data_IF_906303368039
#
_entry.id   IF_906303368039
#
_cell.length_a   1.000
_cell.length_b   1.000
_cell.length_c   1.000
_cell.angle_alpha   90.00
_cell.angle_beta   90.00
_cell.angle_gamma   90.00
#
_symmetry.space_group_name_H-M   'P 1'
#
loop_
_entity.id
_entity.type
_entity.pdbx_description
1 polymer ?
#
# COMPACT_ATOMS: atom_id res chain seq x y z
N UNK A 1 -23.39 -7.72 -6.19
CA UNK A 1 -22.16 -7.42 -7.95
C UNK A 1 -22.60 -5.78 -8.08
N UNK A 2 -23.39 -5.30 -7.48
CA UNK A 2 -23.86 -3.81 -7.84
C UNK A 2 -22.44 -2.83 -7.12
N UNK A 3 -21.67 -3.09 -6.25
CA UNK A 3 -20.80 -2.53 -5.17
C UNK A 3 -19.96 -2.44 -6.03
N UNK A 4 -19.49 -3.19 -7.24
CA UNK A 4 -18.05 -2.61 -7.48
C UNK A 4 -18.20 -2.17 -8.52
N UNK A 5 -19.04 -2.19 -9.52
CA UNK A 5 -19.93 -1.43 -10.65
C UNK A 5 -19.63 0.29 -9.67
N UNK A 6 -20.52 0.38 -8.85
CA UNK A 6 -20.63 1.59 -8.42
C UNK A 6 -19.10 2.29 -7.86
N UNK A 7 -18.37 1.47 -7.23
CA UNK A 7 -17.08 1.73 -6.61
C UNK A 7 -16.11 2.01 -8.13
N UNK A 8 -16.31 1.48 -9.37
CA UNK A 8 -15.36 1.86 -10.76
C UNK A 8 -15.69 3.13 -11.29
N UNK A 9 -17.63 3.25 -11.33
CA UNK A 9 -17.69 4.28 -11.59
C UNK A 9 -17.79 5.52 -11.02
N UNK A 10 -17.64 5.58 -9.22
CA UNK A 10 -17.11 6.69 -9.23
C UNK A 10 -16.06 6.95 -9.01
N UNK A 11 -15.23 5.43 -8.97
CA UNK A 11 -13.64 6.46 -9.43
C UNK A 11 -13.17 7.13 -10.78
N UNK A 12 -14.23 6.35 -11.61
CA UNK A 12 -13.96 7.15 -13.14
C UNK A 12 -14.62 8.90 -12.90
N UNK A 13 -16.05 9.20 -12.45
CA UNK A 13 -16.16 10.20 -12.40
C UNK A 13 -15.58 11.31 -11.53
N UNK A 14 -14.98 10.48 -10.64
CA UNK A 14 -13.85 11.59 -9.46
C UNK A 14 -12.35 11.45 -10.11
N UNK A 15 -11.87 10.44 -11.00
CA UNK A 15 -10.63 10.92 -11.87
C UNK A 15 -11.03 12.02 -12.78
N UNK A 16 -11.80 11.94 -13.27
CA UNK A 16 -12.48 13.37 -14.42
C UNK A 16 -12.61 14.74 -13.86
N UNK A 17 -13.16 15.16 -12.34
CA UNK A 17 -13.36 15.77 -11.29
C UNK A 17 -11.73 16.51 -10.64
N UNK A 18 -11.20 15.22 -10.14
CA UNK A 18 -9.86 15.72 -10.03
C UNK A 18 -8.97 15.84 -11.11
N UNK A 19 -9.26 15.92 -11.85
CA UNK A 19 -8.38 16.71 -12.92
C UNK A 19 -8.58 18.14 -13.26
N UNK A 20 -9.78 18.29 -12.94
CA UNK A 20 -10.04 19.95 -13.35
C UNK A 20 -9.44 20.56 -11.93
N UNK A 21 -9.39 19.60 -10.84
CA UNK A 21 -8.71 20.58 -9.69
C UNK A 21 -6.82 20.49 -9.68
N UNK A 22 -6.19 18.99 -10.01
CA UNK A 22 -4.96 19.13 -9.65
C UNK A 22 -4.14 19.17 -11.24
N UNK A 23 -2.83 19.93 -10.97
CA UNK A 23 -2.69 20.23 -12.51
C UNK A 23 -1.51 19.01 -12.42
N UNK A 24 -1.26 18.72 -13.54
CA UNK A 24 -0.58 17.46 -14.60
C UNK A 24 0.44 16.91 -13.43
N UNK A 25 1.90 17.72 -12.61
CA UNK A 25 2.33 17.27 -11.73
C UNK A 25 1.56 16.68 -10.30
N UNK A 26 0.54 17.51 -9.84
CA UNK A 26 -0.26 17.08 -8.98
C UNK A 26 -0.80 15.54 -9.34
N UNK A 27 -1.36 15.33 -10.21
CA UNK A 27 -1.77 13.96 -10.91
C UNK A 27 -0.64 12.70 -10.71
N UNK A 28 0.27 13.50 -11.61
CA UNK A 28 1.60 12.21 -11.60
C UNK A 28 2.17 11.61 -10.04
N UNK A 29 1.59 13.07 -9.23
CA UNK A 29 2.31 12.44 -7.88
C UNK A 29 1.20 11.68 -7.23
N UNK A 30 0.65 12.27 -7.67
CA UNK A 30 -0.98 11.13 -6.98
C UNK A 30 -0.54 9.65 -7.50
N UNK A 31 -0.66 9.66 -8.75
CA UNK A 31 -0.19 8.26 -9.53
C UNK A 31 0.95 7.49 -8.95
N UNK A 32 2.06 7.93 -8.27
CA UNK A 32 3.07 7.55 -7.58
C UNK A 32 2.34 6.98 -6.38
N UNK A 33 1.88 8.06 -5.87
CA UNK A 33 1.79 7.49 -4.04
C UNK A 33 0.69 6.37 -4.20
N UNK A 34 -0.23 6.28 -5.44
CA UNK A 34 -1.51 5.09 -5.61
C UNK A 34 -0.27 3.81 -5.72
N UNK A 35 1.06 3.99 -6.79
CA UNK A 35 1.95 2.86 -6.85
C UNK A 35 2.17 2.72 -5.82
N UNK A 36 3.26 3.50 -4.98
CA UNK A 36 3.46 3.27 -3.66
C UNK A 36 2.68 2.30 -2.61
N UNK A 37 1.29 2.89 -2.35
CA UNK A 37 0.11 2.24 -1.86
C UNK A 37 -0.12 0.84 -1.98
N UNK A 38 -0.42 0.63 -3.64
CA UNK A 38 -0.59 -1.13 -3.79
C UNK A 38 0.33 -1.46 -4.18
N UNK A 39 1.81 -1.30 -3.94
CA UNK A 39 3.06 -2.18 -4.34
C UNK A 39 2.45 -2.84 -5.91
N UNK A 40 3.09 -3.87 -6.18
CA UNK A 40 3.23 -4.39 -7.43
C UNK A 40 1.98 -5.06 -7.76
N UNK A 41 1.05 -5.78 -6.97
CA UNK A 41 -0.25 -5.50 -6.97
C UNK A 41 -1.08 -4.62 -7.61
N UNK A 42 -0.81 -3.76 -7.79
CA UNK A 42 -1.54 -2.61 -8.78
C UNK A 42 -1.45 -2.52 -10.04
N UNK A 43 -0.73 -3.61 -10.52
CA UNK A 43 -0.16 -3.45 -12.17
C UNK A 43 -1.15 -4.76 -12.35
N UNK A 44 -2.14 -5.15 -12.38
CA UNK A 44 -3.29 -5.78 -13.15
C UNK A 44 -4.18 -5.17 -13.00
N UNK A 45 -4.55 -4.30 -12.41
CA UNK A 45 -5.74 -3.31 -12.33
C UNK A 45 -5.67 -2.09 -12.55
N UNK A 46 -4.14 -1.52 -12.77
CA UNK A 46 -4.02 -0.01 -13.55
C UNK A 46 -3.95 -0.14 -14.63
N UNK A 47 -4.65 0.56 -15.39
CA UNK A 47 -4.43 0.44 -16.80
C UNK A 47 -3.58 1.24 -17.42
N UNK A 48 -3.30 2.12 -17.28
CA UNK A 48 -1.92 3.16 -17.10
C UNK A 48 -0.69 2.10 -17.28
N UNK A 49 -0.56 1.45 -15.68
CA UNK A 49 0.72 0.12 -15.63
C UNK A 49 1.06 0.09 -16.00
N UNK A 50 -0.22 -1.11 -16.84
CA UNK A 50 0.19 -2.31 -17.58
C UNK A 50 0.60 -1.56 -19.29
N UNK A 51 0.24 -0.55 -19.47
CA UNK A 51 0.44 0.50 -20.31
C UNK A 51 1.62 0.75 -20.57
N UNK A 52 2.08 1.17 -19.33
CA UNK A 52 3.64 2.17 -19.39
C UNK A 52 4.70 0.72 -19.26
N UNK A 53 4.06 -0.41 -18.40
CA UNK A 53 5.19 -1.57 -18.76
C UNK A 53 4.99 -2.73 -19.37
N UNK A 54 4.46 -1.80 -20.32
CA UNK A 54 3.59 -3.14 -21.58
C UNK A 54 3.88 -4.72 -21.08
N UNK A 55 3.01 -5.20 -20.19
CA UNK A 55 2.43 -6.01 -19.77
C UNK A 55 1.24 -6.82 -20.81
N UNK A 56 1.24 -7.84 -21.14
CA UNK A 56 0.72 -8.54 -21.91
C UNK A 56 -0.47 -9.22 -21.30
N UNK A 57 -1.25 -9.92 -21.96
CA UNK A 57 -2.61 -10.48 -20.83
C UNK A 57 -1.78 -12.01 -19.85
N UNK A 58 -0.90 -12.83 -20.65
CA UNK A 58 -0.61 -13.82 -19.80
C UNK A 58 0.44 -13.64 -18.10
N UNK A 59 1.13 -12.48 -18.60
CA UNK A 59 2.15 -11.99 -17.79
C UNK A 59 1.20 -11.04 -16.49
N UNK A 60 0.40 -10.07 -16.78
CA UNK A 60 -1.11 -9.62 -16.44
C UNK A 60 -1.68 -10.83 -15.34
N UNK A 61 -2.33 -11.89 -16.21
CA UNK A 61 -2.97 -13.02 -14.99
C UNK A 61 -1.82 -13.48 -14.12
N UNK A 62 -0.48 -13.74 -14.59
CA UNK A 62 0.52 -14.35 -13.60
C UNK A 62 0.59 -13.66 -12.19
N UNK A 63 0.74 -12.21 -13.01
CA UNK A 63 0.85 -11.41 -12.03
C UNK A 63 -0.14 -11.62 -10.71
N UNK A 64 -1.33 -10.90 -11.46
CA UNK A 64 -3.03 -11.31 -10.59
C UNK A 64 -2.85 -12.40 -9.82
N UNK A 65 -2.54 -13.67 -10.49
CA UNK A 65 -2.67 -15.00 -9.55
C UNK A 65 -1.63 -14.84 -8.22
N UNK A 66 -0.33 -14.08 -8.43
CA UNK A 66 0.85 -14.11 -7.49
C UNK A 66 0.51 -13.60 -6.12
N UNK A 67 -0.25 -11.72 -6.81
CA UNK A 67 -1.03 -11.06 -5.89
C UNK A 67 -2.15 -11.65 -5.08
N UNK A 68 -2.88 -12.35 -5.46
CA UNK A 68 -4.21 -13.48 -4.86
C UNK A 68 -3.65 -14.41 -3.90
N UNK A 69 -2.79 -15.35 -4.06
CA UNK A 69 -1.72 -15.59 -3.50
C UNK A 69 -1.49 -15.23 -2.12
N UNK A 70 -0.59 -14.13 -2.74
CA UNK A 70 0.22 -13.36 -1.59
C UNK A 70 -1.05 -12.84 -0.29
N UNK A 71 -2.20 -12.07 -1.25
CA UNK A 71 -3.31 -11.77 -0.29
C UNK A 71 -3.96 -12.94 0.65
N UNK A 72 -3.82 -13.86 0.23
CA UNK A 72 -4.96 -15.39 0.73
C UNK A 72 -4.00 -15.74 2.06
N UNK A 73 -2.32 -15.45 1.74
CA UNK A 73 -1.69 -15.78 2.97
C UNK A 73 -1.51 -14.64 4.02
N UNK A 74 -1.26 -13.36 3.31
CA UNK A 74 -1.80 -11.90 4.56
C UNK A 74 -2.52 -12.21 5.29
N UNK A 75 -3.76 -12.90 4.76
CA UNK A 75 -5.48 -12.62 5.48
C UNK A 75 -5.55 -14.27 6.55
N UNK A 76 -5.00 -15.10 5.92
CA UNK A 76 -4.56 -16.05 6.69
C UNK A 76 -3.84 -16.17 8.03
N UNK A 77 -2.67 -15.33 7.59
CA UNK A 77 -1.76 -14.91 8.84
C UNK A 77 -2.33 -13.81 9.87
N UNK A 78 -3.47 -13.16 9.18
CA UNK A 78 -4.04 -11.66 10.34
C UNK A 78 -4.48 -11.97 11.11
N UNK A 79 -4.51 -11.80 13.09
CA UNK A 79 -4.92 -11.76 13.32
C UNK A 79 -5.98 -10.57 14.04
N UNK A 80 -7.13 -10.72 14.22
CA UNK A 80 -8.00 -10.16 14.75
C UNK A 80 -7.90 -9.87 16.25
N UNK A 81 -8.15 -8.52 16.90
CA UNK A 81 -8.02 -8.23 18.10
C UNK A 81 -9.32 -9.00 19.25
N UNK A 82 -8.77 -9.58 19.76
CA UNK A 82 -10.06 -10.23 21.40
C UNK A 82 -10.93 -9.20 21.53
N UNK A 83 -12.03 -9.38 21.41
CA UNK A 83 -13.28 -8.30 21.70
C UNK A 83 -13.04 -7.97 23.35
N UNK A 84 -13.37 -6.47 23.44
CA UNK A 84 -12.87 -6.08 25.10
C UNK A 84 -11.27 -5.50 25.54
N UNK A 85 -10.76 -6.28 24.61
CA UNK A 85 -8.98 -6.16 24.86
C UNK A 85 -8.73 -5.06 23.97
N UNK A 86 -7.46 -4.25 24.96
CA UNK A 86 -6.71 -3.17 24.11
C UNK A 86 -6.10 -3.96 22.13
N UNK A 87 -6.92 -3.23 21.37
CA UNK A 87 -6.14 -3.25 19.77
C UNK A 87 -5.18 -3.69 19.58
N UNK A 88 -4.19 -2.54 20.21
CA UNK A 88 -2.87 -1.85 19.93
C UNK A 88 -1.68 -2.80 20.11
N UNK A 89 -1.62 -4.02 21.18
CA UNK A 89 -0.49 -5.41 21.01
C UNK A 89 -0.72 -6.13 19.55
N UNK A 90 -1.81 -6.32 19.28
CA UNK A 90 -2.39 -7.34 18.58
C UNK A 90 -1.82 -6.60 16.81
N UNK A 91 -2.78 -5.51 16.72
CA UNK A 91 -1.85 -4.62 15.79
C UNK A 91 -0.26 -4.57 15.59
N UNK A 92 0.40 -4.48 16.47
CA UNK A 92 1.97 -4.50 16.33
C UNK A 92 1.88 -5.74 16.46
N UNK A 93 1.66 -6.51 16.99
CA UNK A 93 2.05 -7.84 16.47
C UNK A 93 1.91 -8.39 14.83
N UNK A 94 0.51 -8.27 14.55
CA UNK A 94 -0.09 -7.79 13.16
C UNK A 94 0.54 -7.04 11.82
N UNK A 95 1.47 -5.91 12.73
CA UNK A 95 2.79 -5.08 11.31
C UNK A 95 3.61 -6.21 11.57
N UNK A 96 4.52 -6.22 12.03
CA UNK A 96 5.63 -6.87 12.73
C UNK A 96 5.83 -8.39 11.86
N UNK A 97 4.83 -8.94 11.85
CA UNK A 97 4.49 -10.47 11.38
C UNK A 97 4.36 -10.40 9.67
N UNK A 98 3.17 -9.25 9.69
CA UNK A 98 2.51 -9.36 8.29
C UNK A 98 3.45 -8.04 7.27
N UNK A 99 4.40 -7.74 7.81
CA UNK A 99 5.04 -6.55 6.78
C UNK A 99 6.23 -7.39 6.08
N UNK A 100 7.30 -8.13 6.64
CA UNK A 100 8.30 -8.92 5.94
C UNK A 100 7.36 -10.03 5.17
N UNK A 101 6.34 -10.22 5.00
CA UNK A 101 5.54 -11.15 4.26
C UNK A 101 5.21 -10.21 3.02
N UNK A 102 4.64 -9.25 3.03
CA UNK A 102 4.23 -8.22 2.16
C UNK A 102 5.36 -7.79 1.21
N UNK A 103 6.48 -7.82 2.02
CA UNK A 103 8.17 -7.42 1.55
C UNK A 103 8.36 -8.45 0.53
N UNK A 104 8.19 -9.59 1.03
CA UNK A 104 8.83 -11.22 0.22
C UNK A 104 8.18 -11.67 -0.92
N UNK A 105 6.60 -11.67 -0.33
CA UNK A 105 5.48 -11.36 -1.51
C UNK A 105 5.81 -10.41 -3.10
N UNK A 106 5.86 -8.97 -2.42
CA UNK A 106 5.60 -7.87 -3.66
C UNK A 106 7.63 -8.48 -4.18
N UNK A 107 8.63 -8.61 -3.56
CA UNK A 107 9.34 -9.17 -4.13
C UNK A 107 9.75 -9.85 -5.68
N UNK A 108 9.26 -11.27 -5.02
CA UNK A 108 8.61 -12.22 -5.72
C UNK A 108 7.95 -11.79 -7.08
N UNK A 109 6.76 -11.07 -6.83
CA UNK A 109 6.28 -10.63 -8.14
C UNK A 109 7.12 -9.49 -9.08
N UNK A 110 7.56 -8.65 -8.14
CA UNK A 110 8.82 -7.80 -8.99
C UNK A 110 9.68 -8.41 -9.75
N UNK A 111 10.41 -9.74 -9.11
CA UNK A 111 10.97 -10.63 -9.80
C UNK A 111 10.60 -11.29 -11.11
N UNK A 112 9.24 -11.33 -11.72
CA UNK A 112 8.52 -11.65 -12.79
C UNK A 112 8.54 -10.93 -14.08
N UNK A 113 8.87 -9.33 -13.71
CA UNK A 113 9.24 -8.45 -14.73
C UNK A 113 10.90 -8.16 -15.05
N UNK A 114 10.43 -7.84 -16.26
CA UNK A 114 11.74 -7.79 -17.00
C UNK A 114 12.28 -6.50 -16.53
N UNK A 115 13.99 -6.72 -16.80
CA UNK A 115 15.03 -5.74 -16.45
C UNK A 115 14.60 -4.10 -16.67
N UNK A 116 13.78 -4.26 -17.73
CA UNK A 116 13.43 -2.86 -18.23
C UNK A 116 11.82 -2.35 -17.46
N UNK A 117 11.01 -3.41 -17.30
CA UNK A 117 9.83 -3.60 -16.67
C UNK A 117 9.83 -2.72 -15.08
N UNK A 118 11.14 -3.50 -14.46
CA UNK A 118 11.45 -2.80 -13.10
C UNK A 118 11.87 -1.68 -12.98
N UNK A 119 12.69 -1.52 -13.98
CA UNK A 119 13.14 0.17 -13.81
C UNK A 119 11.94 1.41 -14.54
N UNK A 120 11.15 0.84 -15.49
CA UNK A 120 9.90 1.48 -15.79
C UNK A 120 9.11 1.92 -13.93
N UNK A 121 9.02 0.85 -13.53
CA UNK A 121 7.90 0.37 -12.42
C UNK A 121 8.90 1.55 -10.97
N UNK A 122 10.50 1.27 -10.94
CA UNK A 122 10.95 2.41 -10.05
C UNK A 122 10.82 3.78 -10.38
N UNK A 123 10.87 4.08 -11.52
CA UNK A 123 10.33 5.37 -12.11
C UNK A 123 9.25 5.92 -11.63
N UNK A 124 8.08 5.16 -11.86
CA UNK A 124 6.31 5.04 -11.54
C UNK A 124 6.35 5.18 -10.59
N UNK A 125 6.73 4.77 -9.45
CA UNK A 125 6.68 4.80 -7.72
C UNK A 125 6.96 6.30 -7.29
N UNK A 126 8.13 6.25 -8.26
CA UNK A 126 8.92 7.79 -7.25
C UNK A 126 9.55 7.57 -6.19
N UNK A 127 9.53 9.23 -5.39
CA UNK A 127 10.04 9.27 -4.27
C UNK A 127 9.35 8.98 -3.41
N UNK A 128 9.72 8.39 -2.35
CA UNK A 128 9.09 7.58 -1.40
C UNK A 128 8.05 8.62 -0.67
N UNK A 129 6.65 8.22 -0.19
CA UNK A 129 5.81 9.32 0.48
C UNK A 129 5.97 9.05 1.63
N UNK A 130 7.19 10.14 2.41
CA UNK A 130 7.16 10.17 3.89
C UNK A 130 6.29 10.90 4.52
N UNK A 131 5.08 10.55 4.61
CA UNK A 131 3.96 10.65 5.92
C UNK A 131 4.46 10.25 7.15
N UNK A 132 4.63 10.99 7.73
CA UNK A 132 4.67 10.89 9.01
C UNK A 132 3.38 10.37 9.49
N UNK A 133 2.98 8.70 9.62
CA UNK A 133 1.97 8.12 9.89
C UNK A 133 1.68 8.42 11.38
N UNK A 134 0.81 9.56 11.97
CA UNK A 134 0.94 8.80 13.27
C UNK A 134 0.31 7.89 13.39
N UNK A 135 0.86 6.90 14.13
CA UNK A 135 0.10 5.72 14.55
C UNK A 135 -0.87 6.31 15.26
N UNK A 136 -1.81 5.42 15.25
CA UNK A 136 -3.55 5.88 16.05
C UNK A 136 -2.56 6.37 17.80
N UNK A 137 -2.57 7.03 17.66
CA UNK A 137 -1.89 8.17 19.31
C UNK A 137 -2.24 7.22 20.33
N UNK A 138 -3.13 6.35 20.33
CA UNK A 138 -3.67 5.05 21.65
C UNK A 138 -2.62 3.92 21.35
N UNK A 139 -2.02 3.97 20.12
CA UNK A 139 -1.17 2.44 19.77
C UNK A 139 0.58 2.92 19.89
N UNK A 140 0.98 4.28 19.82
CA UNK A 140 2.23 4.80 19.87
C UNK A 140 2.73 4.15 21.05
N UNK A 141 4.14 3.95 21.04
CA UNK A 141 4.76 3.25 21.82
C UNK A 141 4.94 4.02 22.93
N UNK A 142 4.69 3.70 24.20
CA UNK A 142 4.45 3.59 25.90
C UNK A 142 4.34 5.51 26.59
N UNK A 143 3.29 5.95 27.18
CA UNK A 143 3.44 6.66 27.67
C UNK A 143 4.36 6.79 28.82
N UNK A 144 4.96 5.99 29.43
CA UNK A 144 5.65 5.75 30.70
C UNK A 144 7.35 6.49 30.27
N UNK A 145 7.57 6.63 28.67
CA UNK A 145 8.78 7.34 28.68
C UNK A 145 8.58 9.09 28.27
N UNK A 146 7.56 8.97 27.54
CA UNK A 146 7.23 10.89 27.91
C UNK A 146 7.07 11.38 29.76
N UNK A 147 6.66 10.65 30.64
CA UNK A 147 6.70 11.34 31.82
C UNK A 147 8.28 11.13 32.47
N UNK A 148 8.88 10.25 31.83
CA UNK A 148 10.69 10.00 32.24
C UNK A 148 11.52 11.41 31.69
N UNK A 149 10.57 11.71 30.44
CA UNK A 149 11.42 12.88 29.32
C UNK A 149 11.02 14.45 30.51
N UNK A 150 9.77 14.42 30.68
CA UNK A 150 9.27 15.49 31.24
C UNK A 150 9.41 15.81 32.86
N UNK A 151 10.47 14.38 33.22
CA UNK A 151 10.94 14.27 34.89
C UNK A 151 12.23 14.56 34.92
N UNK A 152 12.78 14.82 33.76
CA UNK A 152 14.52 15.28 33.55
C UNK A 152 14.81 16.73 33.24
N UNK A 153 14.22 17.46 33.14
CA UNK A 153 14.55 18.82 32.79
C UNK A 153 13.70 20.34 33.75
N UNK A 154 13.75 19.71 34.80
CA UNK A 154 13.74 20.66 35.99
C UNK A 154 15.13 20.21 37.38
N UNK A 155 15.22 21.59 37.40
CA UNK A 155 16.95 22.13 37.27
C UNK A 155 17.87 21.08 38.28
#
# INVERSE_FOLDING_TARGET
SDSAANLEQLLWTSRGAIANVLNAQQIERLQQIMVQQGGPCAIPNEPDLLRRLQIGETQKDDIAAACDALMTELRAAFQAPPRGQDPCPTLRANEARLEPMRQTGEAAIVATLSAQQRRTLQQLTGAKLSIAFRAIPECAADPVQMQQAVMREEP
#
